data_IF_240303404222
#
_entry.id   IF_240303404222
#
_cell.length_a   1.000
_cell.length_b   1.000
_cell.length_c   1.000
_cell.angle_alpha   90.00
_cell.angle_beta   90.00
_cell.angle_gamma   90.00
#
_symmetry.space_group_name_H-M   'P 1'
#
loop_
_entity.id
_entity.type
_entity.pdbx_description
1 polymer ?
#
# COMPACT_ATOMS: atom_id res chain seq x y z
N UNK A 1 -1.32 -30.69 14.14
CA UNK A 1 -2.47 -29.50 13.66
C UNK A 1 -1.78 -28.82 12.66
N UNK A 2 -2.66 -28.17 11.42
CA UNK A 2 -2.37 -27.33 10.57
C UNK A 2 -2.82 -26.11 11.15
N UNK A 3 -2.09 -24.70 11.20
CA UNK A 3 -2.69 -23.38 12.36
C UNK A 3 -3.71 -23.37 11.19
N UNK A 4 -4.63 -22.42 10.84
CA UNK A 4 -5.76 -22.01 10.51
C UNK A 4 -5.46 -20.33 9.95
N UNK A 5 -5.59 -20.08 8.82
CA UNK A 5 -5.34 -18.51 8.73
C UNK A 5 -5.95 -17.54 9.36
N UNK A 6 -6.52 -17.39 10.36
CA UNK A 6 -7.24 -16.91 11.33
C UNK A 6 -5.86 -16.42 12.99
N UNK A 7 -5.73 -17.85 12.74
CA UNK A 7 -4.57 -18.24 13.80
C UNK A 7 -3.46 -17.61 13.27
N UNK A 8 -3.10 -17.57 11.97
CA UNK A 8 -2.01 -16.99 11.75
C UNK A 8 -1.85 -15.71 11.18
N UNK A 9 -2.62 -14.91 11.80
CA UNK A 9 -3.10 -13.83 11.57
C UNK A 9 -2.77 -13.33 12.83
N UNK A 10 -3.27 -13.46 14.06
CA UNK A 10 -3.60 -13.35 15.42
C UNK A 10 -2.03 -13.48 15.89
N UNK A 11 -1.45 -14.43 15.37
CA UNK A 11 0.20 -15.22 15.97
C UNK A 11 0.87 -14.21 15.32
N UNK A 12 0.53 -13.89 14.46
CA UNK A 12 1.92 -12.35 13.59
C UNK A 12 1.54 -11.09 14.28
N UNK A 13 -0.14 -10.53 14.56
CA UNK A 13 -0.58 -9.72 15.26
C UNK A 13 0.36 -9.46 16.59
N UNK A 14 0.07 -10.52 17.51
CA UNK A 14 0.87 -11.19 18.88
C UNK A 14 2.14 -10.83 18.61
N UNK A 15 2.93 -11.11 17.69
CA UNK A 15 4.65 -10.90 17.64
C UNK A 15 4.62 -9.52 17.63
N UNK A 16 4.02 -8.96 16.56
CA UNK A 16 4.05 -7.32 16.68
C UNK A 16 3.98 -6.33 16.99
N UNK A 17 3.16 -6.92 18.35
CA UNK A 17 2.84 -5.93 19.14
C UNK A 17 4.35 -6.28 20.34
N UNK A 18 4.43 -7.48 20.98
CA UNK A 18 5.63 -8.06 21.66
C UNK A 18 6.85 -6.86 20.68
N UNK A 19 7.26 -7.40 19.61
CA UNK A 19 8.24 -6.96 19.23
C UNK A 19 8.38 -5.41 19.00
N UNK A 20 7.10 -4.63 19.15
CA UNK A 20 7.11 -3.06 19.05
C UNK A 20 7.26 -2.97 21.11
N UNK A 21 6.66 -3.53 21.77
CA UNK A 21 6.97 -2.90 22.65
C UNK A 21 8.68 -3.67 23.76
N UNK A 22 9.12 -4.51 22.74
CA UNK A 22 10.92 -4.24 23.10
C UNK A 22 11.12 -3.51 22.05
N UNK A 23 10.82 -2.44 21.75
CA UNK A 23 11.38 -1.59 20.60
C UNK A 23 11.61 -0.58 21.44
N UNK A 24 12.74 -0.52 22.02
CA UNK A 24 13.16 1.17 22.77
C UNK A 24 13.33 2.61 22.24
N UNK A 25 14.32 1.68 21.16
CA UNK A 25 14.62 3.26 20.03
C UNK A 25 14.01 3.15 18.55
N UNK A 26 12.28 3.71 18.43
CA UNK A 26 12.04 3.43 17.22
C UNK A 26 12.61 3.82 16.22
N UNK A 27 13.53 4.62 16.51
CA UNK A 27 14.60 5.94 14.88
C UNK A 27 15.57 4.41 14.75
N UNK A 28 16.16 3.87 15.76
CA UNK A 28 17.70 2.82 15.01
C UNK A 28 16.46 1.41 14.46
N UNK A 29 15.18 1.01 15.30
CA UNK A 29 14.61 0.28 14.32
C UNK A 29 14.58 0.24 13.24
N UNK A 30 13.85 1.30 12.84
CA UNK A 30 13.89 1.19 11.26
C UNK A 30 15.27 1.98 10.35
N UNK A 31 16.41 2.41 11.02
CA UNK A 31 17.43 3.35 10.20
C UNK A 31 18.03 1.89 9.15
N UNK A 32 18.38 0.60 9.79
CA UNK A 32 18.85 0.19 8.11
C UNK A 32 17.95 -0.11 6.97
N UNK A 33 16.43 -0.01 7.22
CA UNK A 33 15.61 0.16 6.16
C UNK A 33 15.79 1.04 5.74
N UNK A 34 15.77 2.36 6.04
CA UNK A 34 15.58 3.77 5.07
C UNK A 34 17.04 3.86 4.42
N UNK A 35 18.51 3.18 5.55
CA UNK A 35 19.71 3.35 4.17
C UNK A 35 19.50 1.97 3.38
N UNK A 36 18.99 1.22 3.62
CA UNK A 36 19.01 0.46 2.34
C UNK A 36 18.18 0.91 1.28
N UNK A 37 17.33 1.70 1.27
CA UNK A 37 16.56 2.25 0.48
C UNK A 37 17.39 3.67 -0.48
N UNK A 38 17.76 4.34 0.43
CA UNK A 38 18.92 5.23 -0.15
C UNK A 38 20.01 4.45 -0.73
N UNK A 39 20.47 3.99 -0.33
CA UNK A 39 21.68 2.91 -0.57
C UNK A 39 20.73 2.44 -2.59
N UNK A 40 19.86 2.08 -2.84
CA UNK A 40 19.33 1.25 -4.04
C UNK A 40 19.08 2.41 -4.78
N UNK A 41 19.37 3.81 -4.75
CA UNK A 41 18.86 4.89 -5.18
C UNK A 41 20.44 5.93 -5.53
N UNK A 42 21.15 5.41 -4.64
CA UNK A 42 22.70 5.64 -4.99
C UNK A 42 23.46 4.86 -6.02
N UNK A 43 23.12 3.36 -5.81
CA UNK A 43 23.56 2.25 -6.63
C UNK A 43 23.19 2.39 -8.35
N UNK A 44 21.54 2.90 -8.51
CA UNK A 44 21.22 3.21 -9.49
C UNK A 44 21.19 4.26 -10.22
N UNK A 45 21.92 5.24 -9.41
CA UNK A 45 22.96 6.91 -9.41
C UNK A 45 24.06 6.32 -10.21
N UNK A 46 24.75 5.11 -10.20
CA UNK A 46 26.16 5.19 -9.91
C UNK A 46 27.00 5.92 -8.88
N UNK A 47 26.37 5.62 -8.00
CA UNK A 47 27.10 6.60 -6.75
C UNK A 47 26.84 8.30 -6.89
N UNK A 48 26.73 8.61 -7.98
CA UNK A 48 26.04 10.27 -7.81
C UNK A 48 25.12 10.79 -6.91
N UNK A 49 25.09 11.19 -5.84
CA UNK A 49 24.18 11.57 -4.44
C UNK A 49 23.27 12.23 -5.20
N UNK A 50 23.51 13.50 -6.44
CA UNK A 50 22.37 14.86 -6.73
C UNK A 50 21.44 13.79 -7.54
N UNK A 51 21.91 12.72 -8.39
CA UNK A 51 21.21 11.88 -9.45
C UNK A 51 20.53 10.93 -8.44
N UNK A 52 21.01 10.53 -7.45
CA UNK A 52 20.03 9.52 -6.45
C UNK A 52 19.00 9.95 -5.99
N UNK A 53 19.26 11.60 -5.31
CA UNK A 53 18.22 12.32 -4.83
C UNK A 53 16.95 12.60 -6.04
N UNK A 54 17.26 12.81 -7.06
CA UNK A 54 16.36 13.07 -8.20
C UNK A 54 15.56 11.71 -8.53
N UNK A 55 16.18 10.45 -8.73
CA UNK A 55 15.79 9.02 -8.66
C UNK A 55 14.44 8.97 -7.52
N UNK A 56 15.02 9.10 -6.31
CA UNK A 56 14.03 8.96 -5.33
C UNK A 56 13.08 9.81 -5.41
N UNK A 57 12.86 11.10 -5.38
CA UNK A 57 12.31 11.85 -5.85
C UNK A 57 11.25 11.20 -6.99
N UNK A 58 11.71 10.89 -8.06
CA UNK A 58 10.68 10.46 -9.57
C UNK A 58 9.99 9.51 -8.78
N UNK A 59 10.64 8.26 -7.91
CA UNK A 59 10.47 7.20 -7.28
C UNK A 59 8.73 7.51 -6.57
N UNK A 60 8.94 8.14 -5.87
CA UNK A 60 7.44 8.72 -4.90
C UNK A 60 6.41 8.94 -6.23
N UNK A 61 7.17 10.18 -6.53
CA UNK A 61 5.88 10.91 -8.04
C UNK A 61 5.05 9.67 -8.75
N UNK A 62 6.15 8.82 -9.08
CA UNK A 62 5.14 7.74 -9.90
C UNK A 62 4.25 6.64 -8.98
N UNK A 63 4.67 6.85 -7.61
CA UNK A 63 4.02 5.63 -6.43
C UNK A 63 2.66 7.05 -6.44
N UNK A 64 2.80 8.18 -6.45
CA UNK A 64 1.55 9.05 -6.08
C UNK A 64 0.64 8.89 -7.12
N UNK A 65 1.50 9.22 -8.62
CA UNK A 65 0.37 9.00 -9.58
C UNK A 65 -0.30 7.59 -9.88
N UNK A 66 -0.15 6.58 -9.29
CA UNK A 66 -0.57 4.74 -9.66
C UNK A 66 -1.87 5.11 -9.01
N UNK A 67 -1.36 5.48 -7.40
CA UNK A 67 -2.14 6.10 -6.52
C UNK A 67 -3.51 6.76 -6.72
N UNK A 68 -3.13 8.12 -7.01
CA UNK A 68 -4.07 9.01 -7.57
C UNK A 68 -5.11 7.98 -9.02
N UNK A 69 -4.39 7.25 -9.90
CA UNK A 69 -5.17 6.54 -11.08
C UNK A 69 -5.64 5.49 -10.39
N UNK A 70 -5.61 4.95 -9.56
CA UNK A 70 -6.09 3.74 -8.43
C UNK A 70 -7.54 4.39 -7.85
N UNK A 71 -7.40 5.50 -7.41
CA UNK A 71 -8.39 6.33 -6.75
C UNK A 71 -9.43 6.17 -7.68
N UNK A 72 -9.34 7.26 -8.94
CA UNK A 72 -9.88 7.10 -10.27
C UNK A 72 -10.63 5.73 -10.43
N UNK A 73 -10.23 4.94 -10.69
CA UNK A 73 -10.92 3.80 -11.46
C UNK A 73 -11.92 3.21 -10.44
N UNK A 74 -11.14 3.27 -8.94
CA UNK A 74 -12.39 2.64 -8.00
C UNK A 74 -13.77 3.39 -8.07
N UNK A 75 -13.51 5.01 -8.17
CA UNK A 75 -14.74 5.71 -8.24
C UNK A 75 -15.79 5.26 -9.52
N UNK A 76 -14.87 5.34 -10.73
CA UNK A 76 -15.57 4.94 -11.49
C UNK A 76 -16.92 3.64 -11.66
N UNK A 77 -15.67 2.41 -11.34
CA UNK A 77 -16.52 1.00 -11.05
C UNK A 77 -17.21 1.61 -9.52
N UNK A 78 -17.32 2.20 -8.80
CA UNK A 78 -18.40 2.73 -7.95
C UNK A 78 -19.83 3.11 -8.53
N UNK A 79 -19.60 4.45 -9.73
CA UNK A 79 -20.48 4.65 -10.29
C UNK A 79 -21.06 3.88 -11.41
N UNK A 80 -20.17 2.77 -11.99
CA UNK A 80 -21.02 1.67 -13.07
C UNK A 80 -21.68 1.38 -12.02
N UNK A 81 -21.19 0.33 -11.15
CA UNK A 81 -22.03 -0.69 -10.56
C UNK A 81 -23.47 0.40 -10.06
N UNK A 82 -23.55 1.43 -9.61
CA UNK A 82 -24.40 2.10 -9.12
C UNK A 82 -25.61 2.41 -9.92
N UNK A 83 -24.98 2.65 -11.29
CA UNK A 83 -25.99 2.46 -12.09
C UNK A 83 -26.32 1.39 -12.73
N UNK A 84 -25.94 0.21 -12.35
CA UNK A 84 -26.52 -1.12 -13.04
C UNK A 84 -27.62 -1.56 -12.05
N UNK A 85 -27.30 -0.74 -10.54
CA UNK A 85 -28.31 -1.56 -9.57
C UNK A 85 -29.42 -0.49 -10.00
N UNK A 86 -29.34 0.90 -9.91
CA UNK A 86 -30.42 1.91 -9.95
C UNK A 86 -31.50 1.01 -11.70
N UNK A 87 -30.69 0.60 -12.57
CA UNK A 87 -31.02 0.22 -13.97
C UNK A 87 -32.01 -1.26 -13.34
N UNK A 88 -31.51 -2.07 -12.54
CA UNK A 88 -31.83 -2.90 -12.37
C UNK A 88 -33.05 -3.02 -11.45
N UNK A 89 -32.94 -2.19 -10.63
CA UNK A 89 -34.39 -1.51 -9.60
C UNK A 89 -35.29 -1.10 -10.38
N UNK A 90 -34.61 -0.36 -11.46
CA UNK A 90 -35.96 -0.07 -12.69
C UNK A 90 -36.56 -0.81 -13.73
N UNK A 91 -35.99 -2.14 -13.62
CA UNK A 91 -36.74 -3.22 -14.57
C UNK A 91 -37.24 -3.78 -13.66
N UNK A 92 -37.14 -4.07 -12.79
CA UNK A 92 -37.92 -4.88 -10.93
C UNK A 92 -38.74 -4.28 -10.76
N UNK A 93 -39.46 -3.17 -11.17
CA UNK A 93 -40.61 -2.19 -10.75
C UNK A 93 -42.09 -2.56 -11.69
N UNK A 94 -42.21 -3.52 -12.78
CA UNK A 94 -42.34 -3.19 -13.89
C UNK A 94 -43.54 -4.88 -14.01
N UNK A 95 -43.09 -5.58 -12.29
CA UNK A 95 -43.20 -6.97 -12.37
C UNK A 95 -44.44 -6.12 -11.20
N UNK A 96 -45.40 -6.16 -11.43
CA UNK A 96 -46.67 -6.38 -10.51
C UNK A 96 -47.74 -6.51 -11.33
#
# INVERSE_FOLDING_TARGET
MSITASERVLRAQIAAHESWANTEDRAARTAPARAALDQKFLDQADGDPVRAEHLRQAHYKRLALKSAQARRRKREAERDIAAVESELDAFGGDAA
#
